data_IF_982344194439
#
_entry.id   IF_982344194439
#
_cell.length_a   1.000
_cell.length_b   1.000
_cell.length_c   1.000
_cell.angle_alpha   90.00
_cell.angle_beta   90.00
_cell.angle_gamma   90.00
#
_symmetry.space_group_name_H-M   'P 1'
#
loop_
_entity.id
_entity.type
_entity.pdbx_description
1 polymer ?
#
# COMPACT_ATOMS: atom_id res chain seq x y z
N UNK A 1 10.15 -14.41 -14.60
CA UNK A 1 10.47 -13.38 -13.25
C UNK A 1 10.98 -13.79 -11.85
N UNK A 2 12.01 -13.33 -11.58
CA UNK A 2 12.16 -14.29 -9.94
C UNK A 2 12.06 -13.22 -9.26
N UNK A 3 10.70 -12.72 -8.55
CA UNK A 3 10.79 -11.95 -7.14
C UNK A 3 11.57 -12.57 -6.21
N UNK A 4 12.66 -11.87 -6.09
CA UNK A 4 13.64 -11.78 -5.12
C UNK A 4 13.46 -11.71 -4.05
N UNK A 5 12.47 -10.61 -3.60
CA UNK A 5 11.49 -9.79 -2.56
C UNK A 5 11.37 -10.90 -1.35
N UNK A 6 11.93 -11.28 -0.10
CA UNK A 6 11.30 -11.97 0.61
C UNK A 6 10.80 -11.65 1.89
N UNK A 7 11.12 -9.80 2.03
CA UNK A 7 11.31 -9.27 3.52
C UNK A 7 10.93 -7.61 2.91
N UNK A 8 9.74 -7.01 3.75
CA UNK A 8 9.64 -5.94 3.51
C UNK A 8 10.41 -5.29 4.82
N UNK A 9 10.93 -3.87 4.66
CA UNK A 9 11.44 -3.52 6.15
C UNK A 9 10.65 -2.12 5.56
N UNK A 10 10.64 -1.58 6.64
CA UNK A 10 10.38 -0.21 7.28
C UNK A 10 10.79 0.51 8.31
N UNK A 11 11.77 1.72 8.02
CA UNK A 11 12.64 2.52 9.37
C UNK A 11 11.88 3.53 9.74
N UNK A 12 11.73 3.89 10.68
CA UNK A 12 11.10 4.72 11.81
C UNK A 12 12.86 5.67 12.38
N UNK A 13 12.72 6.96 12.55
CA UNK A 13 14.01 7.07 13.30
C UNK A 13 14.17 6.53 14.51
N UNK A 14 13.79 5.60 14.92
CA UNK A 14 14.30 5.08 16.23
C UNK A 14 14.07 3.26 16.03
N UNK A 15 12.92 2.62 15.13
CA UNK A 15 12.22 1.80 14.88
C UNK A 15 12.20 1.04 14.17
N UNK A 16 12.55 -0.41 13.35
CA UNK A 16 12.58 -1.30 12.63
C UNK A 16 11.43 -1.84 12.85
N UNK A 17 10.83 -2.28 11.60
CA UNK A 17 9.66 -2.85 11.57
C UNK A 17 9.62 -3.99 10.15
N UNK A 18 9.14 -5.30 10.33
CA UNK A 18 9.11 -6.32 9.76
C UNK A 18 7.98 -7.26 9.26
N UNK A 19 7.97 -7.91 7.72
CA UNK A 19 6.91 -8.77 7.77
C UNK A 19 7.25 -9.63 6.65
N UNK A 20 7.10 -10.85 6.87
CA UNK A 20 7.58 -12.10 5.87
C UNK A 20 6.36 -12.07 4.91
N UNK A 21 6.74 -12.80 3.34
CA UNK A 21 5.59 -13.27 2.49
C UNK A 21 5.28 -14.26 3.38
N UNK A 22 4.23 -14.80 3.07
CA UNK A 22 2.60 -15.61 3.66
C UNK A 22 2.43 -15.42 5.27
N UNK A 23 3.05 -14.15 5.71
CA UNK A 23 2.48 -13.73 6.76
C UNK A 23 1.42 -12.68 7.12
N UNK A 24 0.52 -12.69 8.08
CA UNK A 24 -0.07 -11.26 8.34
C UNK A 24 0.10 -11.02 9.63
N UNK A 25 1.50 -11.28 10.44
CA UNK A 25 1.85 -10.14 11.32
C UNK A 25 2.67 -9.27 10.61
N UNK A 26 3.03 -8.19 11.88
CA UNK A 26 3.74 -7.11 11.17
C UNK A 26 4.72 -7.07 12.81
N UNK A 27 6.29 -7.37 12.75
CA UNK A 27 6.89 -7.30 13.80
C UNK A 27 7.44 -6.14 13.96
N UNK A 28 7.85 -5.78 14.90
CA UNK A 28 9.10 -4.79 16.02
C UNK A 28 10.01 -5.50 15.84
N UNK A 29 11.12 -4.70 15.29
CA UNK A 29 13.08 -5.69 15.69
C UNK A 29 12.70 -4.50 17.10
N UNK A 30 13.15 -5.34 18.39
CA UNK A 30 13.64 -4.87 19.38
C UNK A 30 15.26 -4.72 19.38
N UNK A 31 15.71 -3.44 19.12
CA UNK A 31 16.89 -3.30 19.07
C UNK A 31 18.20 -4.19 20.31
N UNK A 32 17.82 -3.87 21.36
CA UNK A 32 18.75 -4.20 22.69
C UNK A 32 18.56 -5.90 22.68
N UNK A 33 17.98 -6.17 22.46
CA UNK A 33 17.70 -7.90 22.87
C UNK A 33 17.72 -8.80 21.20
N UNK A 34 17.72 -8.14 19.78
CA UNK A 34 17.66 -8.82 18.98
C UNK A 34 16.03 -9.90 18.86
N UNK A 35 15.47 -9.73 19.40
CA UNK A 35 14.16 -10.22 19.18
C UNK A 35 12.66 -9.54 18.69
N UNK A 36 11.82 -10.04 17.76
CA UNK A 36 11.12 -9.82 17.06
C UNK A 36 9.62 -9.88 18.39
N UNK A 37 9.08 -8.52 18.04
CA UNK A 37 7.69 -8.40 19.04
C UNK A 37 6.96 -8.50 17.86
N UNK A 38 5.38 -9.23 18.33
CA UNK A 38 4.54 -9.32 17.06
C UNK A 38 3.99 -7.99 17.84
N UNK A 39 3.58 -6.61 16.57
CA UNK A 39 3.19 -6.02 16.76
C UNK A 39 1.43 -5.52 16.16
N UNK A 40 1.28 -5.53 14.93
CA UNK A 40 -0.09 -5.74 14.47
C UNK A 40 -0.30 -7.56 13.81
N UNK A 41 -1.46 -8.09 14.46
CA UNK A 41 -1.67 -9.22 13.08
C UNK A 41 -2.98 -8.56 13.01
N UNK A 42 -3.22 -9.22 11.11
CA UNK A 42 -3.99 -8.56 10.26
C UNK A 42 -4.76 -9.70 9.65
N UNK A 43 -6.45 -9.29 9.89
CA UNK A 43 -7.43 -10.69 9.34
C UNK A 43 -7.68 -9.94 7.60
N UNK A 44 -6.59 -11.00 7.00
CA UNK A 44 -7.43 -10.65 5.88
C UNK A 44 -8.72 -11.01 5.36
N UNK A 45 -9.27 -11.64 6.10
CA UNK A 45 -10.87 -12.56 5.96
C UNK A 45 -10.71 -13.21 4.71
N UNK A 46 -11.46 -12.82 4.28
CA UNK A 46 -11.61 -14.27 2.52
C UNK A 46 -10.71 -14.28 1.92
N UNK A 47 -9.56 -13.37 2.15
CA UNK A 47 -8.64 -13.15 1.01
C UNK A 47 -7.32 -13.86 2.36
N UNK A 48 -7.44 -14.55 3.12
CA UNK A 48 -6.71 -15.03 3.88
C UNK A 48 -5.89 -16.56 3.72
N UNK A 49 -4.68 -16.61 3.35
CA UNK A 49 -3.98 -18.02 3.24
C UNK A 49 -4.21 -19.01 4.23
N UNK A 50 -4.68 -19.98 3.51
CA UNK A 50 -5.08 -21.38 4.84
C UNK A 50 -3.39 -21.81 5.46
N UNK A 51 -3.81 -21.82 6.81
CA UNK A 51 -2.60 -21.91 7.82
C UNK A 51 -1.66 -23.29 7.29
N UNK A 52 -1.92 -23.75 6.71
CA UNK A 52 -1.17 -24.76 6.28
C UNK A 52 0.26 -24.39 4.87
N UNK A 53 0.13 -22.98 4.66
CA UNK A 53 0.93 -22.37 4.01
C UNK A 53 1.19 -21.13 4.62
N UNK A 54 0.99 -20.67 5.81
CA UNK A 54 1.14 -19.84 6.12
C UNK A 54 2.76 -19.53 7.21
N UNK A 55 3.76 -18.76 7.34
CA UNK A 55 4.58 -19.08 8.02
C UNK A 55 5.62 -20.13 7.18
N UNK A 56 5.15 -20.58 6.03
CA UNK A 56 6.24 -22.19 5.38
C UNK A 56 7.32 -21.45 4.73
N UNK A 57 8.63 -21.47 5.66
CA UNK A 57 10.03 -21.48 5.07
C UNK A 57 10.43 -21.89 4.05
N UNK A 58 10.11 -23.60 3.40
CA UNK A 58 10.84 -24.00 2.84
C UNK A 58 10.15 -23.58 1.42
N UNK A 59 11.35 -23.46 0.23
CA UNK A 59 11.24 -22.97 -0.93
C UNK A 59 9.91 -23.98 -1.49
N UNK A 60 10.03 -25.24 -1.34
CA UNK A 60 9.24 -26.28 -2.03
C UNK A 60 7.78 -26.40 -1.52
N UNK A 61 7.25 -25.62 -0.43
CA UNK A 61 6.25 -24.90 -0.47
C UNK A 61 5.45 -23.72 -1.31
N UNK A 62 6.56 -23.11 -1.54
CA UNK A 62 6.65 -21.80 -2.46
C UNK A 62 5.65 -21.19 -3.58
N UNK A 63 6.17 -22.63 -4.83
CA UNK A 63 5.36 -22.17 -5.75
C UNK A 63 3.94 -23.20 -5.92
N UNK A 64 3.90 -23.85 -4.51
CA UNK A 64 2.54 -24.38 -4.59
C UNK A 64 1.65 -23.13 -3.47
N UNK A 65 2.10 -22.54 -3.09
CA UNK A 65 1.50 -21.82 -2.34
C UNK A 65 1.01 -20.50 -3.01
N UNK A 66 1.84 -20.06 -4.15
CA UNK A 66 2.05 -18.99 -4.93
C UNK A 66 0.82 -19.52 -5.94
N UNK A 67 0.94 -20.99 -6.51
CA UNK A 67 -0.54 -20.81 -7.34
C UNK A 67 -1.56 -21.30 -6.62
N UNK A 68 -1.79 -21.65 -5.66
CA UNK A 68 -2.95 -21.56 -5.04
C UNK A 68 -3.71 -20.55 -4.61
N UNK A 69 -2.69 -19.48 -4.06
CA UNK A 69 -3.44 -18.01 -3.98
C UNK A 69 -3.72 -17.36 -5.27
N UNK A 70 -2.77 -17.26 -6.39
CA UNK A 70 -3.67 -16.78 -7.81
C UNK A 70 -4.54 -17.48 -8.03
N UNK A 71 -4.58 -19.03 -8.06
CA UNK A 71 -5.68 -19.28 -8.24
C UNK A 71 -7.23 -19.21 -7.66
N UNK A 72 -7.32 -18.82 -6.58
CA UNK A 72 -8.03 -18.80 -5.70
C UNK A 72 -7.92 -17.23 -4.85
N UNK A 73 -7.49 -16.35 -6.03
CA UNK A 73 -7.54 -14.83 -5.36
C UNK A 73 -7.30 -14.51 -3.99
N UNK A 74 -6.05 -15.45 -3.18
CA UNK A 74 -5.33 -14.97 -2.01
C UNK A 74 -4.68 -14.25 -2.35
N UNK A 75 -4.04 -13.24 -0.68
CA UNK A 75 -3.09 -12.53 -0.25
C UNK A 75 -2.17 -13.88 0.03
N UNK A 76 -0.73 -13.01 -1.14
CA UNK A 76 0.59 -13.58 -0.22
C UNK A 76 0.72 -12.88 1.28
N UNK A 77 0.38 -12.44 2.18
CA UNK A 77 0.60 -11.58 2.96
C UNK A 77 0.61 -10.50 2.54
N UNK A 78 1.55 -9.16 3.24
CA UNK A 78 1.34 -7.81 2.85
C UNK A 78 2.07 -7.73 1.49
N UNK A 79 1.78 -6.93 0.77
CA UNK A 79 2.59 -6.15 0.01
C UNK A 79 3.21 -5.10 0.77
N UNK A 80 3.02 -3.68 0.58
CA UNK A 80 4.25 -3.40 1.35
C UNK A 80 3.46 -2.62 3.11
N UNK A 81 3.68 -1.85 3.50
CA UNK A 81 3.55 -1.43 5.09
C UNK A 81 3.95 -0.18 4.73
N UNK A 82 4.01 0.59 6.13
CA UNK A 82 4.21 1.85 6.51
C UNK A 82 3.80 2.39 7.92
N UNK A 83 4.37 2.64 8.71
CA UNK A 83 3.80 2.98 9.94
C UNK A 83 4.83 4.04 10.77
N UNK A 84 3.71 4.71 11.46
CA UNK A 84 3.68 5.79 12.65
C UNK A 84 3.21 5.35 13.90
N UNK A 85 4.11 6.16 14.95
CA UNK A 85 2.96 5.88 16.40
C UNK A 85 1.55 6.58 16.15
N UNK A 86 0.47 7.23 15.34
CA UNK A 86 -0.27 7.53 15.29
C UNK A 86 -1.07 6.44 13.90
N UNK A 87 -0.67 6.33 12.85
CA UNK A 87 -0.67 5.86 11.80
C UNK A 87 -0.92 4.24 11.33
N UNK A 88 -1.16 3.39 10.88
CA UNK A 88 -0.69 2.31 9.69
C UNK A 88 -1.65 2.11 8.78
N UNK A 89 -0.75 1.62 7.48
CA UNK A 89 -0.70 2.04 5.86
C UNK A 89 0.15 0.38 5.87
N UNK A 90 -1.15 -0.36 4.92
CA UNK A 90 -0.53 -1.49 4.36
C UNK A 90 -1.01 -1.70 3.18
N UNK A 91 -0.52 -2.55 2.07
CA UNK A 91 -1.23 -3.09 1.08
C UNK A 91 -1.63 -4.60 1.13
N UNK A 92 -2.90 -5.30 0.01
CA UNK A 92 -2.52 -6.33 0.54
C UNK A 92 -3.31 -7.01 -0.78
N UNK A 93 -3.43 -8.55 -1.17
CA UNK A 93 -4.30 -9.19 -2.12
C UNK A 93 -3.89 -9.09 -3.85
N UNK A 94 -3.83 -10.11 -4.18
CA UNK A 94 -3.93 -10.15 -6.01
C UNK A 94 -4.90 -10.43 -6.69
N UNK A 95 -5.42 -10.35 -7.65
CA UNK A 95 -4.80 -9.52 -8.78
C UNK A 95 -5.33 -7.90 -8.23
N UNK A 96 -6.51 -7.72 -7.73
CA UNK A 96 -6.69 -6.46 -6.66
C UNK A 96 -6.28 -6.34 -5.42
N UNK A 97 -5.32 -5.37 -5.76
CA UNK A 97 -4.43 -4.47 -4.86
C UNK A 97 -5.81 -3.57 -3.46
N UNK A 98 -5.75 -4.08 -2.31
CA UNK A 98 -6.61 -3.36 -1.31
C UNK A 98 -5.97 -2.34 -0.79
N UNK A 99 -5.61 -1.46 -0.24
CA UNK A 99 -5.24 -0.06 0.47
C UNK A 99 -6.37 -0.19 1.88
N UNK A 100 -5.36 0.19 2.82
CA UNK A 100 -5.90 0.38 4.22
C UNK A 100 -4.60 0.99 5.11
N UNK A 101 -5.91 1.84 5.81
CA UNK A 101 -5.18 2.87 6.54
C UNK A 101 -5.88 3.35 8.50
N UNK A 102 -4.88 3.01 9.10
CA UNK A 102 -6.27 2.42 10.00
C UNK A 102 -5.26 4.17 10.98
N UNK A 103 -6.06 5.10 11.70
CA UNK A 103 -5.49 5.49 12.56
C UNK A 103 -5.93 5.00 14.25
N UNK A 104 -4.79 4.65 14.38
CA UNK A 104 -4.26 3.53 15.46
C UNK A 104 -4.55 4.36 16.94
N UNK A 105 -5.15 5.71 17.09
CA UNK A 105 -5.38 6.76 18.34
C UNK A 105 -6.81 6.34 18.15
N UNK A 106 -7.55 6.39 16.85
CA UNK A 106 -9.35 6.07 17.22
C UNK A 106 -9.84 4.92 16.56
N UNK A 107 -8.70 4.14 16.43
CA UNK A 107 -9.13 2.52 16.01
C UNK A 107 -9.88 2.38 14.35
N UNK A 108 -9.96 3.83 14.28
CA UNK A 108 -10.64 3.79 12.32
C UNK A 108 -9.85 3.35 11.60
N UNK A 109 -10.54 2.85 10.61
CA UNK A 109 -9.83 2.26 9.25
C UNK A 109 -10.81 3.26 8.72
N UNK A 110 -9.60 3.18 7.17
CA UNK A 110 -10.46 3.18 5.79
C UNK A 110 -9.60 2.49 4.96
N UNK A 111 -10.67 1.35 3.93
CA UNK A 111 -10.11 0.41 3.30
C UNK A 111 -10.65 0.66 2.04
N UNK A 112 -9.86 0.48 0.69
CA UNK A 112 -10.31 0.99 -0.86
C UNK A 112 -9.91 -0.21 -1.55
N UNK A 113 -10.01 -0.63 -2.81
CA UNK A 113 -9.64 -1.19 -4.10
C UNK A 113 -8.81 -0.18 -4.77
N UNK A 114 -7.49 -0.14 -5.00
CA UNK A 114 -7.16 0.70 -5.27
C UNK A 114 -7.72 0.93 -7.42
N UNK A 115 -8.27 -0.36 -7.78
CA UNK A 115 -8.88 -0.67 -9.04
C UNK A 115 -9.50 0.36 -9.26
N UNK A 116 -10.99 0.35 -8.33
CA UNK A 116 -12.01 1.30 -8.03
C UNK A 116 -12.10 2.49 -7.33
N UNK A 117 -11.24 2.96 -6.75
CA UNK A 117 -11.01 3.90 -6.30
C UNK A 117 -11.46 5.48 -7.48
N UNK A 118 -12.19 6.36 -7.34
CA UNK A 118 -12.64 7.00 -7.68
C UNK A 118 -11.87 8.60 -7.51
N UNK A 119 -10.73 8.41 -6.24
CA UNK A 119 -9.76 9.50 -5.70
C UNK A 119 -8.47 9.56 -6.26
N UNK A 120 -7.85 10.42 -7.44
CA UNK A 120 -6.81 10.08 -7.37
C UNK A 120 -5.37 10.58 -7.32
N UNK A 121 -5.57 11.13 -5.60
CA UNK A 121 -5.41 11.50 -4.61
C UNK A 121 -4.63 9.59 -4.01
N UNK A 122 -5.14 8.93 -4.29
CA UNK A 122 -5.16 7.49 -3.27
C UNK A 122 -4.77 6.84 -4.47
N UNK A 123 -4.55 7.11 -6.01
CA UNK A 123 -3.71 6.17 -6.68
C UNK A 123 -2.18 7.09 -7.29
N UNK A 124 -1.30 5.78 -6.52
CA UNK A 124 0.76 6.41 -6.27
C UNK A 124 0.44 5.44 -5.04
N UNK A 125 2.10 5.25 -5.53
CA UNK A 125 3.13 4.08 -4.60
C UNK A 125 3.23 4.76 -3.20
N UNK A 126 2.82 4.14 -2.10
CA UNK A 126 3.75 4.90 -0.93
C UNK A 126 4.90 4.82 -0.61
N UNK A 127 5.65 5.82 -0.43
CA UNK A 127 7.03 6.18 -0.48
C UNK A 127 7.78 6.35 1.07
N UNK A 128 6.36 6.83 1.92
CA UNK A 128 6.81 7.44 3.08
C UNK A 128 5.52 7.86 3.89
N UNK A 129 5.80 7.56 5.35
CA UNK A 129 4.46 7.99 6.38
C UNK A 129 5.08 8.92 7.17
N UNK A 130 4.23 9.63 7.90
CA UNK A 130 4.50 10.25 8.68
C UNK A 130 3.26 10.43 10.16
N UNK A 131 3.55 11.02 11.12
CA UNK A 131 2.54 11.08 12.16
C UNK A 131 1.45 11.85 11.47
N UNK A 132 0.97 12.42 10.21
CA UNK A 132 0.53 13.76 9.85
C UNK A 132 -0.27 12.91 7.99
N UNK A 133 1.03 12.29 7.57
CA UNK A 133 0.78 12.69 6.44
C UNK A 133 1.21 10.93 5.87
N UNK A 134 0.27 10.54 4.64
CA UNK A 134 0.75 9.72 4.19
C UNK A 134 1.38 10.04 2.49
N UNK A 135 2.91 9.59 2.05
CA UNK A 135 3.71 10.38 1.25
C UNK A 135 3.74 9.33 -0.05
N UNK A 136 2.65 9.98 -1.13
CA UNK A 136 2.58 8.74 -2.29
C UNK A 136 3.59 9.51 -3.49
N UNK A 137 3.64 9.10 -4.53
CA UNK A 137 4.57 9.43 -5.37
C UNK A 137 3.71 8.87 -6.76
N UNK A 138 3.56 9.84 -7.60
CA UNK A 138 2.85 9.11 -8.99
C UNK A 138 4.14 9.29 -9.94
N UNK A 139 4.05 8.55 -11.24
CA UNK A 139 5.05 8.53 -12.01
C UNK A 139 4.24 9.39 -12.69
N UNK A 140 5.60 9.85 -13.85
CA UNK A 140 4.73 11.05 -15.09
C UNK A 140 4.09 10.31 -15.65
N UNK A 141 3.85 9.27 -16.22
CA UNK A 141 3.04 7.99 -16.91
C UNK A 141 1.68 8.19 -16.32
N UNK A 142 1.58 8.01 -14.78
CA UNK A 142 0.37 7.69 -14.71
C UNK A 142 -0.27 8.90 -14.63
N UNK A 143 0.34 9.85 -14.32
CA UNK A 143 -0.28 11.65 -14.22
C UNK A 143 -0.53 12.02 -15.26
N UNK A 144 0.12 11.54 -16.57
CA UNK A 144 -0.30 12.20 -17.98
C UNK A 144 -1.57 10.99 -18.71
N UNK A 145 -1.38 9.73 -18.15
CA UNK A 145 -2.37 8.97 -17.91
C UNK A 145 -3.83 9.29 -17.81
N UNK A 146 -4.10 9.47 -16.38
CA UNK A 146 -5.12 10.13 -15.19
C UNK A 146 -5.45 11.43 -16.59
N UNK A 147 -4.94 12.33 -16.77
CA UNK A 147 -4.90 13.21 -17.36
C UNK A 147 -6.18 13.12 -18.69
N UNK A 148 -5.43 12.12 -19.52
CA UNK A 148 -6.21 12.13 -20.34
C UNK A 148 -7.38 11.17 -20.56
N UNK A 149 -7.49 10.44 -19.53
CA UNK A 149 -8.69 9.38 -18.85
C UNK A 149 -9.64 10.60 -18.55
N UNK A 150 -9.37 11.10 -17.49
CA UNK A 150 -10.24 11.30 -16.57
C UNK A 150 -10.76 13.41 -17.22
N UNK A 151 -10.01 13.94 -18.05
CA UNK A 151 -9.93 15.44 -18.07
C UNK A 151 -10.37 15.53 -19.77
N UNK A 152 -10.54 14.65 -20.56
CA UNK A 152 -11.17 14.86 -21.63
C UNK A 152 -12.37 14.36 -21.82
N UNK A 153 -13.31 13.30 -20.57
CA UNK A 153 -14.44 13.61 -20.19
C UNK A 153 -15.38 14.12 -19.97
N UNK A 154 -16.62 14.38 -20.33
CA UNK A 154 -17.69 15.54 -19.78
C UNK A 154 -18.13 15.65 -18.32
N UNK A 155 -17.39 15.04 -17.37
CA UNK A 155 -17.36 15.54 -16.08
C UNK A 155 -15.92 16.02 -15.90
N UNK A 156 -15.26 16.58 -16.67
CA UNK A 156 -13.63 17.25 -16.35
C UNK A 156 -13.76 18.50 -15.70
N UNK A 157 -15.38 19.26 -15.74
CA UNK A 157 -15.47 20.86 -15.17
C UNK A 157 -15.83 20.43 -13.48
N UNK A 158 -16.52 19.47 -13.47
CA UNK A 158 -16.90 19.01 -11.61
C UNK A 158 -15.55 19.01 -11.36
N UNK A 159 -14.86 17.78 -11.94
CA UNK A 159 -13.70 17.55 -11.43
C UNK A 159 -12.32 18.65 -11.27
N UNK A 160 -12.11 19.17 -12.17
CA UNK A 160 -11.87 20.41 -12.17
C UNK A 160 -11.36 21.57 -11.02
N UNK A 161 -13.08 21.16 -10.57
CA UNK A 161 -13.22 22.63 -9.28
C UNK A 161 -13.14 21.85 -8.22
N UNK A 162 -13.24 21.05 -8.18
CA UNK A 162 -12.96 19.58 -6.60
C UNK A 162 -11.47 19.55 -6.35
N UNK A 163 -10.71 19.34 -7.97
CA UNK A 163 -9.37 19.09 -7.29
C UNK A 163 -8.13 19.78 -7.75
N UNK A 164 -8.31 21.22 -8.14
CA UNK A 164 -8.01 22.21 -8.42
C UNK A 164 -6.30 22.13 -8.24
N UNK A 165 -5.65 22.51 -7.36
CA UNK A 165 -5.16 22.27 -7.05
C UNK A 165 -3.81 21.27 -7.70
N UNK A 166 -4.37 19.70 -7.83
CA UNK A 166 -3.87 18.86 -8.41
C UNK A 166 -3.63 18.95 -9.75
N UNK A 167 -5.22 19.43 -10.51
CA UNK A 167 -4.77 19.38 -11.80
C UNK A 167 -3.69 20.68 -12.18
N UNK A 168 -3.94 21.61 -11.28
CA UNK A 168 -2.86 22.98 -11.62
C UNK A 168 -1.05 22.28 -11.68
N UNK A 169 -1.27 21.62 -10.69
CA UNK A 169 0.07 20.93 -10.64
C UNK A 169 0.04 19.51 -12.26
N UNK A 170 -0.71 18.86 -12.14
CA UNK A 170 -0.62 17.87 -12.94
C UNK A 170 -0.33 18.20 -14.83
N UNK A 171 -1.57 19.38 -15.27
CA UNK A 171 -1.39 19.59 -16.29
C UNK A 171 0.09 20.06 -17.14
N UNK A 172 1.11 20.24 -16.74
CA UNK A 172 2.14 20.37 -17.21
C UNK A 172 3.63 19.42 -17.11
N UNK A 173 2.89 18.09 -16.40
CA UNK A 173 3.76 16.88 -16.42
C UNK A 173 3.86 15.85 -17.53
N UNK A 174 4.98 15.98 -18.39
CA UNK A 174 4.91 14.78 -19.65
C UNK A 174 5.53 13.72 -19.37
N UNK A 175 4.86 12.54 -19.87
CA UNK A 175 5.93 11.48 -20.09
C UNK A 175 7.53 11.47 -20.16
N UNK A 176 8.03 10.97 -19.01
CA UNK A 176 9.49 11.55 -18.80
C UNK A 176 10.01 12.20 -18.10
N UNK A 177 9.11 13.43 -17.52
CA UNK A 177 9.41 14.32 -16.70
C UNK A 177 9.63 13.59 -14.94
N UNK A 178 9.38 14.70 -14.37
CA UNK A 178 9.03 13.76 -12.80
C UNK A 178 7.84 13.68 -12.66
N UNK A 179 7.70 13.37 -11.84
CA UNK A 179 6.20 12.90 -11.25
C UNK A 179 5.46 13.58 -10.02
N UNK A 180 4.34 13.57 -9.72
CA UNK A 180 3.97 14.20 -8.42
C UNK A 180 4.22 13.19 -7.34
N UNK A 181 4.07 14.25 -6.39
CA UNK A 181 4.34 14.02 -4.30
C UNK A 181 3.40 14.16 -4.17
N UNK A 182 2.79 13.92 -3.19
CA UNK A 182 1.56 14.36 -2.65
C UNK A 182 1.61 13.20 -1.62
N UNK A 183 1.85 14.77 -0.01
CA UNK A 183 1.36 14.35 1.45
C UNK A 183 0.29 14.48 1.64
N UNK A 184 -1.09 13.73 1.73
CA UNK A 184 -2.11 13.25 2.04
C UNK A 184 -2.44 13.10 3.55
N UNK A 185 -3.35 14.50 4.04
CA UNK A 185 -3.38 14.32 5.48
C UNK A 185 -4.64 14.02 5.75
N UNK A 186 -4.92 12.45 6.55
CA UNK A 186 -5.97 11.86 6.34
C UNK A 186 -6.59 12.24 7.60
N UNK A 187 -7.93 12.40 7.65
CA UNK A 187 -9.22 12.37 8.71
C UNK A 187 -10.31 11.56 8.49
N UNK A 188 -9.90 10.75 9.17
CA UNK A 188 -11.33 9.46 9.50
C UNK A 188 -11.95 10.15 10.88
#
# INVERSE_FOLDING_TARGET
>A
MIIRERYRFHETAIKIFFSELFNDTIYEVMMEDQRLRAKFAIDFGKYQLPDAFKYSRRNSKLDKALDYAITNGLTLGLHDFYCSDRFLYFRYGMPQLREVYIDLTTDKALSFDRSVTQNFLLIGDVVAMDQEHLVKVMSSELVDNMLKTYFNTSDSLEFRSKHKTFYELAKDVQTGSNGLITFLTLTL
#
